data_IF_728399173902
#
_entry.id   IF_728399173902
#
_cell.length_a   1.000
_cell.length_b   1.000
_cell.length_c   1.000
_cell.angle_alpha   90.00
_cell.angle_beta   90.00
_cell.angle_gamma   90.00
#
_symmetry.space_group_name_H-M   'P 1'
#
loop_
_entity.id
_entity.type
_entity.pdbx_description
1 polymer ?
#
# COMPACT_ATOMS: atom_id res chain seq x y z
N UNK A 1 -1.92 3.09 -6.46
CA UNK A 1 -0.31 2.69 -6.31
C UNK A 1 0.56 3.94 -5.68
N UNK A 2 1.29 3.36 -4.74
CA UNK A 2 2.46 4.33 -3.59
C UNK A 2 3.66 3.56 -3.90
N UNK A 3 4.79 4.49 -4.22
CA UNK A 3 5.79 4.01 -4.69
C UNK A 3 7.29 5.39 -4.61
N UNK A 4 8.16 4.16 -3.69
CA UNK A 4 9.19 5.61 -3.29
C UNK A 4 10.13 5.55 -4.58
N UNK A 5 10.08 5.36 -6.03
CA UNK A 5 10.43 6.17 -7.18
C UNK A 5 9.97 7.27 -7.44
N UNK A 6 10.49 8.30 -8.36
CA UNK A 6 10.21 9.86 -8.25
C UNK A 6 8.64 9.61 -9.23
N UNK A 7 8.32 10.53 -9.15
CA UNK A 7 6.57 10.61 -9.40
C UNK A 7 6.30 10.37 -11.00
N UNK A 8 7.23 11.41 -11.58
CA UNK A 8 7.24 11.22 -12.87
C UNK A 8 7.26 9.17 -13.76
N UNK A 9 8.41 9.16 -12.97
CA UNK A 9 9.13 7.83 -13.15
C UNK A 9 8.69 6.57 -13.05
N UNK A 10 7.26 6.79 -11.69
CA UNK A 10 6.16 5.99 -11.24
C UNK A 10 5.12 6.21 -11.88
N UNK A 11 4.15 6.88 -12.62
CA UNK A 11 3.64 7.33 -13.61
C UNK A 11 3.71 6.94 -14.90
N UNK A 12 5.14 6.66 -15.48
CA UNK A 12 5.44 6.20 -16.53
C UNK A 12 5.43 4.91 -16.96
N UNK A 13 5.93 4.46 -15.67
CA UNK A 13 5.68 2.68 -15.34
C UNK A 13 4.35 2.02 -15.60
N UNK A 14 3.71 3.21 -14.90
CA UNK A 14 2.40 2.07 -14.29
C UNK A 14 1.49 2.51 -15.69
N UNK A 15 1.81 3.72 -16.49
CA UNK A 15 1.13 3.66 -18.03
C UNK A 15 1.66 3.23 -18.69
N UNK A 16 2.89 2.55 -18.75
CA UNK A 16 3.65 1.86 -19.96
C UNK A 16 2.77 0.36 -19.85
N UNK A 17 2.67 -0.51 -18.26
CA UNK A 17 2.41 -1.85 -18.59
C UNK A 17 1.44 -1.84 -17.65
N UNK A 18 0.52 -1.02 -17.03
CA UNK A 18 -0.52 -1.39 -16.22
C UNK A 18 -1.94 -0.19 -16.36
N UNK A 19 -1.79 0.09 -17.43
CA UNK A 19 -2.49 1.34 -18.13
C UNK A 19 -3.78 0.96 -18.12
N UNK A 20 -5.38 1.73 -17.34
CA UNK A 20 -6.20 1.75 -17.23
C UNK A 20 -6.42 0.70 -15.74
N UNK A 21 -5.74 -0.04 -15.31
CA UNK A 21 -6.07 -1.04 -13.87
C UNK A 21 -5.93 -0.01 -12.86
N UNK A 22 -5.19 0.98 -12.45
CA UNK A 22 -5.13 1.75 -11.48
C UNK A 22 -5.73 3.01 -11.23
N UNK A 23 -6.24 3.57 -10.27
CA UNK A 23 -7.15 5.19 -10.39
C UNK A 23 -6.42 6.05 -10.04
N UNK A 24 -5.49 5.61 -9.18
CA UNK A 24 -4.48 6.31 -8.54
C UNK A 24 -3.09 6.15 -8.30
N UNK A 25 -1.97 7.05 -9.12
CA UNK A 25 -1.01 6.25 -8.27
C UNK A 25 0.33 7.62 -8.08
N UNK A 26 1.03 7.33 -7.28
CA UNK A 26 1.60 8.50 -6.65
C UNK A 26 3.41 8.06 -6.31
N UNK A 27 4.09 8.82 -6.58
CA UNK A 27 5.75 8.67 -6.26
C UNK A 27 5.77 9.56 -5.47
N UNK A 28 7.16 9.33 -5.07
CA UNK A 28 8.31 10.82 -4.54
C UNK A 28 8.11 11.99 -4.89
N UNK A 29 8.57 13.01 -4.49
CA UNK A 29 8.35 14.38 -4.68
C UNK A 29 8.73 15.25 -3.44
N UNK A 30 8.55 16.29 -4.24
CA UNK A 30 9.30 17.59 -2.83
C UNK A 30 8.07 17.71 -1.60
N UNK A 31 6.87 16.95 -2.32
CA UNK A 31 5.81 17.24 -1.35
C UNK A 31 5.31 15.89 -0.98
N UNK A 32 5.60 15.02 -1.22
CA UNK A 32 5.75 13.46 -0.40
C UNK A 32 6.86 12.95 -0.29
N UNK A 33 7.04 12.63 0.55
CA UNK A 33 7.94 12.38 1.49
C UNK A 33 8.26 10.53 1.01
N UNK A 34 9.11 10.43 1.12
CA UNK A 34 9.48 8.75 0.79
C UNK A 34 9.15 7.77 2.20
N UNK A 35 8.95 6.67 1.45
CA UNK A 35 8.20 5.92 2.31
C UNK A 35 9.31 5.47 3.39
N UNK A 36 8.91 5.13 5.23
CA UNK A 36 7.79 4.45 5.75
C UNK A 36 7.19 5.83 5.60
N UNK A 37 7.80 7.11 5.52
CA UNK A 37 6.53 8.51 5.76
C UNK A 37 5.01 8.45 4.90
N UNK A 38 3.90 8.07 5.96
CA UNK A 38 2.97 8.16 5.29
C UNK A 38 2.08 9.10 4.23
N UNK A 39 2.88 10.13 3.92
CA UNK A 39 2.53 11.03 2.74
C UNK A 39 1.89 10.75 1.35
N UNK A 40 2.17 9.77 0.88
CA UNK A 40 1.77 8.84 -0.40
C UNK A 40 0.38 8.51 -0.20
N UNK A 41 -0.11 7.08 1.09
CA UNK A 41 -1.20 6.84 1.41
C UNK A 41 -1.66 7.53 1.52
N UNK A 42 -1.29 9.06 2.89
CA UNK A 42 -2.42 9.82 3.00
C UNK A 42 -2.86 10.68 1.73
N UNK A 43 -2.49 10.91 1.01
CA UNK A 43 -2.35 11.88 -0.21
C UNK A 43 -3.76 11.07 -1.30
N UNK A 44 -3.06 9.48 -1.30
CA UNK A 44 -4.44 8.70 -1.66
C UNK A 44 -5.89 8.33 -1.42
N UNK A 45 -5.62 8.76 -0.43
CA UNK A 45 -7.03 8.47 0.74
C UNK A 45 -7.46 9.84 0.97
N UNK A 46 -6.59 10.56 0.27
CA UNK A 46 -7.78 12.23 0.10
C UNK A 46 -8.18 12.23 -1.68
N UNK A 47 -7.25 11.75 -2.09
CA UNK A 47 -7.62 12.40 -3.48
C UNK A 47 -8.88 11.03 -3.38
N UNK A 48 -9.49 10.32 -3.56
CA UNK A 48 -10.32 8.93 -3.37
C UNK A 48 -11.76 9.42 -2.03
N UNK A 49 -11.55 10.45 -1.48
CA UNK A 49 -12.46 10.96 -0.38
C UNK A 49 -12.99 10.11 0.30
N UNK A 50 -11.79 9.52 0.93
CA UNK A 50 -12.30 8.14 2.27
C UNK A 50 -11.32 8.53 3.24
N UNK A 51 -11.49 7.96 4.53
CA UNK A 51 -10.22 7.87 5.51
C UNK A 51 -10.01 7.03 5.58
N UNK A 52 -8.55 7.53 6.29
CA UNK A 52 -7.49 5.82 6.18
C UNK A 52 -8.23 5.00 7.00
N UNK A 53 -8.91 4.31 7.41
CA UNK A 53 -9.25 3.55 8.57
C UNK A 53 -10.00 2.76 7.58
N UNK A 54 -10.38 3.13 6.28
CA UNK A 54 -11.54 2.73 5.19
C UNK A 54 -10.33 1.73 3.94
N UNK A 55 -9.03 2.93 4.35
CA UNK A 55 -7.99 1.93 3.19
C UNK A 55 -7.95 1.04 3.64
N UNK A 56 -6.73 -0.14 2.63
CA UNK A 56 -6.11 -1.12 3.09
C UNK A 56 -4.56 -1.24 2.44
N UNK A 57 -3.41 -0.61 2.82
CA UNK A 57 -2.38 -0.53 2.62
C UNK A 57 -1.95 -2.05 2.15
N UNK A 58 -1.35 -2.18 1.37
CA UNK A 58 -0.67 -3.59 1.06
C UNK A 58 0.46 -3.52 0.68
N UNK A 59 1.46 -4.34 0.82
CA UNK A 59 2.83 -4.21 0.94
C UNK A 59 3.91 -5.72 1.12
N UNK A 60 4.55 -5.30 0.46
CA UNK A 60 5.84 -7.17 0.88
C UNK A 60 7.11 -6.65 1.96
N UNK A 61 7.23 -5.40 2.33
CA UNK A 61 8.43 -5.37 2.90
C UNK A 61 8.04 -4.48 4.24
N UNK A 62 9.17 -4.52 5.22
CA UNK A 62 8.80 -3.84 6.29
C UNK A 62 8.64 -2.80 6.45
N UNK A 63 9.46 -1.80 5.32
CA UNK A 63 8.93 -0.32 5.05
C UNK A 63 7.58 -0.16 4.79
N UNK A 64 6.69 -1.10 3.56
CA UNK A 64 5.14 -0.91 3.45
C UNK A 64 4.22 -0.86 4.82
N UNK A 65 5.11 -2.01 5.82
CA UNK A 65 4.09 -2.16 7.03
C UNK A 65 4.14 -0.92 7.48
N UNK A 66 5.35 -0.25 7.71
CA UNK A 66 5.31 0.64 8.73
C UNK A 66 4.93 1.82 7.96
N UNK A 67 5.02 2.15 6.60
CA UNK A 67 3.76 3.17 6.08
C UNK A 67 2.29 3.10 6.56
N UNK A 68 2.21 1.75 6.05
CA UNK A 68 0.79 1.73 6.55
C UNK A 68 0.26 2.20 7.82
N UNK A 69 0.51 1.23 8.66
CA UNK A 69 0.74 1.81 10.06
C UNK A 69 0.93 3.39 10.45
N UNK A 70 1.57 3.79 9.91
CA UNK A 70 1.62 5.16 9.97
C UNK A 70 0.64 6.45 9.54
N UNK A 71 -0.11 5.68 8.38
CA UNK A 71 -1.00 6.29 7.81
C UNK A 71 -2.48 6.01 8.77
N UNK A 72 -2.08 5.14 9.37
CA UNK A 72 -3.93 4.61 10.29
C UNK A 72 -4.41 3.92 9.61
N UNK A 73 -3.96 2.93 8.40
CA UNK A 73 -4.46 2.18 7.58
C UNK A 73 -4.47 0.80 7.82
N UNK A 74 -5.49 0.19 7.60
CA UNK A 74 -5.18 -1.12 7.74
C UNK A 74 -3.91 -2.35 6.67
N UNK A 75 -3.14 -2.30 7.53
CA UNK A 75 -1.92 -3.28 6.49
C UNK A 75 -1.51 -4.50 6.44
N UNK A 76 -1.69 -5.01 5.16
CA UNK A 76 -1.65 -6.44 4.87
C UNK A 76 0.15 -6.74 3.88
N UNK A 77 0.44 -7.38 4.64
CA UNK A 77 1.77 -8.34 4.29
C UNK A 77 1.49 -9.15 3.33
N UNK A 78 1.92 -9.41 1.36
CA UNK A 78 2.16 -10.35 1.09
C UNK A 78 3.43 -11.05 0.99
N UNK A 79 3.12 -12.38 0.59
CA UNK A 79 4.20 -13.21 0.54
C UNK A 79 4.98 -13.62 -0.86
N UNK A 80 4.40 -12.88 -1.78
CA UNK A 80 4.79 -13.58 -3.38
C UNK A 80 6.39 -12.37 -3.84
N UNK A 81 6.44 -11.36 -2.67
CA UNK A 81 7.58 -11.11 -2.68
C UNK A 81 8.88 -11.44 -1.60
N UNK A 82 9.65 -10.70 -1.35
CA UNK A 82 11.27 -11.70 -1.14
C UNK A 82 11.31 -11.66 0.27
N UNK A 83 10.33 -10.80 1.11
CA UNK A 83 10.62 -11.01 2.29
C UNK A 83 8.90 -12.22 2.96
N UNK A 84 9.52 -12.54 4.31
CA UNK A 84 8.75 -13.92 4.99
C UNK A 84 7.71 -12.87 5.86
N UNK A 85 7.06 -14.14 6.44
CA UNK A 85 5.75 -13.44 7.61
C UNK A 85 6.51 -12.84 8.69
N UNK A 86 6.95 -13.48 9.37
CA UNK A 86 7.67 -12.53 10.71
C UNK A 86 8.43 -11.19 10.61
N UNK A 87 8.84 -10.79 9.28
CA UNK A 87 9.07 -9.49 9.64
C UNK A 87 8.13 -8.54 8.78
N UNK A 88 7.06 -9.71 8.23
CA UNK A 88 5.85 -8.17 8.15
C UNK A 88 5.17 -8.15 9.37
N UNK A 89 4.80 -9.64 10.09
CA UNK A 89 3.69 -9.28 11.35
C UNK A 89 4.69 -8.96 12.33
N UNK A 90 6.10 -8.60 12.83
CA UNK A 90 7.02 -8.00 13.21
C UNK A 90 6.36 -6.54 13.11
N UNK A 91 6.72 -5.65 11.90
CA UNK A 91 6.63 -4.44 11.33
C UNK A 91 4.95 -3.85 11.67
N UNK A 92 4.02 -4.56 11.41
CA UNK A 92 2.40 -4.02 11.65
C UNK A 92 1.81 -4.86 10.84
N UNK A 93 1.90 -5.53 9.80
CA UNK A 93 1.15 -6.46 9.73
C UNK A 93 -0.07 -7.05 9.65
N UNK A 94 -1.53 -6.49 9.97
CA UNK A 94 -2.46 -6.77 10.77
C UNK A 94 -2.94 -8.29 9.75
N UNK A 95 -2.81 -8.46 8.74
CA UNK A 95 -3.11 -9.81 7.87
C UNK A 95 -2.05 -10.05 6.73
N UNK A 96 -2.16 -11.22 6.85
CA UNK A 96 -0.55 -11.83 5.47
C UNK A 96 -1.53 -12.64 4.82
N UNK A 97 -1.16 -11.95 3.31
CA UNK A 97 -2.19 -12.46 1.78
C UNK A 97 -0.64 -13.55 1.50
N UNK A 98 -1.27 -15.03 0.87
CA UNK A 98 -0.17 -15.93 0.34
C UNK A 98 -0.50 -15.85 -1.23
N UNK A 99 -1.23 -15.42 -1.53
CA UNK A 99 -1.68 -15.54 -3.12
C UNK A 99 -2.25 -14.14 -2.87
N UNK A 100 -2.61 -13.58 -3.96
CA UNK A 100 -3.31 -12.69 -4.70
C UNK A 100 -5.04 -12.56 -4.33
N UNK A 101 -5.56 -13.67 -4.62
CA UNK A 101 -6.87 -13.80 -4.23
C UNK A 101 -7.14 -13.73 -2.02
N UNK A 102 -5.98 -14.13 -1.44
CA UNK A 102 -6.37 -13.99 -0.26
C UNK A 102 -6.64 -12.62 -0.15
N UNK A 103 -6.33 -11.54 -1.08
CA UNK A 103 -6.76 -9.96 -0.60
C UNK A 103 -8.13 -9.55 -0.90
N UNK A 104 -9.32 -10.57 -1.74
CA UNK A 104 -10.06 -10.30 -1.74
C UNK A 104 -10.91 -10.91 -0.26
N UNK A 105 -10.61 -12.25 0.26
CA UNK A 105 -11.38 -12.49 1.52
C UNK A 105 -10.51 -11.40 2.75
N UNK A 106 -9.34 -11.01 2.65
CA UNK A 106 -9.11 -10.33 3.60
C UNK A 106 -10.36 -8.94 3.78
N UNK A 107 -10.34 -8.02 2.58
CA UNK A 107 -11.57 -6.96 2.36
C UNK A 107 -12.58 -7.43 2.66
N UNK A 108 -13.16 -8.80 2.43
CA UNK A 108 -15.09 -8.83 2.76
C UNK A 108 -14.60 -8.99 4.23
N UNK A 109 -13.35 -9.36 4.82
CA UNK A 109 -13.81 -9.80 6.45
C UNK A 109 -13.75 -8.27 7.08
N UNK A 110 -12.70 -7.58 6.54
CA UNK A 110 -13.15 -6.04 6.99
C UNK A 110 -14.31 -5.09 6.93
N UNK A 111 -15.06 -5.93 5.34
CA UNK A 111 -15.90 -4.48 5.20
C UNK A 111 -17.35 -5.56 6.13
N UNK A 112 -17.10 -6.51 6.90
CA UNK A 112 -18.43 -7.21 7.33
C UNK A 112 -18.20 -6.59 9.22
N UNK A 113 -17.15 -6.24 9.76
CA UNK A 113 -16.70 -5.75 10.59
C UNK A 113 -17.80 -4.30 10.93
#
# INVERSE_FOLDING_TARGET
>A
VCSNKPHVAAVKVIEKMFDGYFDFVIGQSDSIRRKPAPDGPLKAASEFGVSPSECMYVGDTKTDMETGTAAKMHTVGVLWGFRDREELESNGAEKVAEKPQDLLYICEEWKND
#
